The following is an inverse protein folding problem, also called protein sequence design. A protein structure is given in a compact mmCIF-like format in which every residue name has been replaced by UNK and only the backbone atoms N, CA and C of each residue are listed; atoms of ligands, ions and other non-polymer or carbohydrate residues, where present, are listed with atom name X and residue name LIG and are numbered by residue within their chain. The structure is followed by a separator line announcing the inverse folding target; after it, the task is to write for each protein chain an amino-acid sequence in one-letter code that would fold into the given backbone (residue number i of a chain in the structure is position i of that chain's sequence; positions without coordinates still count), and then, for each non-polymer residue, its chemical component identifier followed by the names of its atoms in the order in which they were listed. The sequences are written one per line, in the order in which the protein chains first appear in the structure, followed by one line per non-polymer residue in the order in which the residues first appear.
data_IF_621432105533
#
_entry.id   IF_621432105533
#
_cell.length_a   1.000
_cell.length_b   1.000
_cell.length_c   1.000
_cell.angle_alpha   90.00
_cell.angle_beta   90.00
_cell.angle_gamma   90.00
#
_symmetry.space_group_name_H-M   'P 1'
#
loop_
_entity.id
_entity.type
_entity.pdbx_description
1 polymer ?
#
# COMPACT_ATOMS: atom_id res chain seq x y z
N UNK A 1 -36.36 10.80 -35.59
CA UNK A 1 -35.85 11.14 -33.94
C UNK A 1 -35.04 9.90 -33.59
N UNK A 2 -33.44 10.02 -32.86
CA UNK A 2 -32.86 9.48 -32.11
C UNK A 2 -33.10 8.35 -31.14
N UNK A 3 -33.29 7.27 -31.28
CA UNK A 3 -33.53 6.35 -30.14
C UNK A 3 -32.64 6.48 -28.82
N UNK A 4 -32.59 7.29 -27.79
CA UNK A 4 -31.92 7.44 -26.59
C UNK A 4 -32.10 5.74 -26.42
N UNK A 5 -30.68 5.03 -26.07
CA UNK A 5 -30.34 3.78 -26.36
C UNK A 5 -30.43 4.43 -24.27
N UNK A 6 -30.96 3.85 -23.41
CA UNK A 6 -31.56 3.59 -21.86
C UNK A 6 -29.61 2.87 -21.49
N UNK A 7 -28.84 3.39 -21.54
CA UNK A 7 -27.37 2.68 -20.78
C UNK A 7 -28.63 1.93 -19.45
N UNK A 8 -28.73 0.81 -19.08
CA UNK A 8 -29.26 0.34 -17.55
C UNK A 8 -27.84 0.06 -16.87
N UNK A 9 -27.35 1.11 -16.23
CA UNK A 9 -26.48 0.65 -15.39
C UNK A 9 -27.25 -0.32 -14.73
N UNK A 10 -26.51 -1.43 -14.64
CA UNK A 10 -27.03 -2.79 -13.45
C UNK A 10 -26.43 -2.16 -11.86
N UNK A 11 -27.68 -2.30 -11.14
CA UNK A 11 -27.71 -2.44 -10.35
C UNK A 11 -25.84 -3.01 -9.43
N UNK A 12 -25.19 -2.66 -9.37
CA UNK A 12 -24.02 -3.12 -8.67
C UNK A 12 -24.58 -3.11 -6.93
N UNK A 13 -25.01 -3.97 -6.81
CA UNK A 13 -25.73 -4.27 -5.78
C UNK A 13 -25.07 -6.18 -5.43
N UNK A 14 -24.01 -6.10 -5.92
CA UNK A 14 -23.58 -6.97 -5.05
C UNK A 14 -21.98 -6.58 -4.87
N UNK A 15 -21.34 -6.71 -3.41
CA UNK A 15 -19.82 -6.46 -3.70
C UNK A 15 -19.13 -8.05 -4.25
N UNK A 16 -18.86 -7.86 -4.93
CA UNK A 16 -17.71 -9.10 -5.51
C UNK A 16 -17.15 -9.97 -4.39
N UNK A 17 -17.76 -10.87 -4.18
CA UNK A 17 -17.09 -12.31 -3.48
C UNK A 17 -16.18 -12.55 -4.60
N UNK A 18 -15.18 -11.85 -4.59
CA UNK A 18 -13.72 -12.33 -5.76
C UNK A 18 -13.36 -13.54 -5.81
N UNK A 19 -13.28 -14.01 -7.11
CA UNK A 19 -12.92 -15.24 -7.48
C UNK A 19 -10.84 -15.08 -6.86
N UNK A 20 -10.51 -13.86 -6.71
CA UNK A 20 -9.78 -14.24 -6.18
C UNK A 20 -9.33 -14.33 -4.68
N UNK A 21 -10.21 -14.40 -3.95
CA UNK A 21 -9.88 -14.29 -2.34
C UNK A 21 -9.67 -15.88 -2.07
N UNK A 22 -10.66 -16.56 -3.17
CA UNK A 22 -10.49 -18.13 -2.78
C UNK A 22 -9.04 -18.42 -3.46
N UNK A 23 -9.05 -17.72 -4.43
CA UNK A 23 -7.31 -18.11 -4.99
C UNK A 23 -6.10 -17.95 -4.25
N UNK A 24 -6.24 -17.08 -4.01
CA UNK A 24 -5.48 -16.32 -2.71
C UNK A 24 -5.11 -17.23 -1.76
N UNK A 25 -6.31 -17.53 -1.26
CA UNK A 25 -6.02 -18.52 0.18
C UNK A 25 -5.73 -19.81 -0.14
N UNK A 26 -6.41 -20.18 -1.52
CA UNK A 26 -5.72 -21.50 -2.18
C UNK A 26 -3.80 -21.68 -2.45
N UNK A 27 -3.80 -20.92 -3.29
CA UNK A 27 -2.22 -20.34 -3.40
C UNK A 27 -1.27 -20.14 -2.72
N UNK A 28 -1.68 -19.52 -1.66
CA UNK A 28 -0.84 -18.95 -0.49
C UNK A 28 -1.91 -18.79 1.07
N UNK A 29 -1.70 -20.34 1.15
CA UNK A 29 -2.73 -20.90 2.95
C UNK A 29 -2.06 -20.23 3.72
N UNK A 30 -0.45 -19.73 3.88
CA UNK A 30 -0.04 -19.20 4.71
C UNK A 30 0.16 -17.25 4.66
N UNK A 31 -0.77 -16.94 3.99
CA UNK A 31 -1.06 -15.30 3.40
C UNK A 31 -1.53 -15.11 4.28
N UNK A 32 -1.72 -13.92 5.20
CA UNK A 32 -2.41 -12.98 6.12
C UNK A 32 -2.89 -12.05 5.57
N UNK A 33 -4.24 -11.95 5.04
CA UNK A 33 -5.09 -11.09 4.29
C UNK A 33 -5.13 -9.89 4.70
N UNK A 34 -4.83 -8.52 4.38
CA UNK A 34 -4.81 -7.27 4.53
C UNK A 34 -5.99 -6.46 3.94
N UNK A 35 -6.91 -5.96 4.53
CA UNK A 35 -7.88 -4.68 3.25
C UNK A 35 -7.05 -3.50 3.69
N UNK A 36 -7.13 -2.92 2.07
CA UNK A 36 -7.01 -2.00 1.58
C UNK A 36 -8.02 -0.62 2.98
N UNK A 37 -7.82 0.15 3.23
CA UNK A 37 -9.11 0.97 4.01
C UNK A 37 -9.28 2.00 3.21
N UNK A 38 -8.56 2.47 2.27
CA UNK A 38 -8.84 3.47 1.24
C UNK A 38 -10.42 2.83 0.68
N UNK A 39 -10.58 1.45 -0.05
CA UNK A 39 -11.55 0.76 -0.60
C UNK A 39 -12.47 0.62 0.17
N UNK A 40 -12.26 0.71 1.62
CA UNK A 40 -13.27 0.44 2.12
C UNK A 40 -14.20 1.44 2.92
N UNK A 41 -13.07 2.76 2.82
CA UNK A 41 -13.77 4.24 2.53
C UNK A 41 -14.77 4.52 1.64
N UNK A 42 -14.01 3.95 0.33
CA UNK A 42 -15.09 4.25 -0.76
C UNK A 42 -16.52 3.40 -0.81
N UNK A 43 -16.18 2.19 -0.48
CA UNK A 43 -16.90 1.22 -0.16
C UNK A 43 -18.48 1.57 0.60
N UNK A 44 -17.77 2.21 1.66
CA UNK A 44 -19.30 2.78 2.15
C UNK A 44 -19.90 4.03 2.13
N UNK A 45 -18.91 5.00 1.73
CA UNK A 45 -19.19 6.15 0.97
C UNK A 45 -19.73 5.49 -0.14
N UNK A 46 -19.91 5.07 -0.83
CA UNK A 46 -21.05 4.31 -2.25
C UNK A 46 -22.17 4.07 -1.74
N UNK A 47 -22.19 2.74 -0.15
CA UNK A 47 -23.11 2.47 0.18
C UNK A 47 -24.27 3.53 0.65
N UNK A 48 -23.55 4.33 1.43
CA UNK A 48 -24.25 5.52 2.02
C UNK A 48 -24.95 6.44 0.95
N UNK A 49 -24.25 7.00 -0.14
CA UNK A 49 -24.24 7.35 -0.98
C UNK A 49 -25.32 6.84 -1.83
N UNK A 50 -25.35 5.81 -2.57
CA UNK A 50 -26.45 5.06 -3.75
C UNK A 50 -27.38 4.66 -3.21
N UNK A 51 -27.66 4.28 -1.85
CA UNK A 51 -28.83 3.16 -0.95
C UNK A 51 -29.77 4.13 -0.64
N UNK A 52 -29.08 5.85 -0.54
CA UNK A 52 -30.08 5.93 1.04
C UNK A 52 -29.87 7.87 0.39
N UNK A 53 -28.86 7.98 -0.65
CA UNK A 53 -28.99 9.08 -0.21
C UNK A 53 -28.67 10.56 0.48
N UNK A 54 -27.54 9.73 1.86
CA UNK A 54 -27.15 10.06 3.13
C UNK A 54 -26.85 11.39 2.91
N UNK A 55 -26.95 12.55 3.82
CA UNK A 55 -26.17 14.09 3.50
C UNK A 55 -24.31 13.94 3.39
N UNK A 56 -24.37 14.44 2.41
CA UNK A 56 -22.57 14.94 2.46
C UNK A 56 -21.86 14.98 3.79
N UNK A 57 -22.57 15.82 4.52
CA UNK A 57 -22.00 15.78 5.59
C UNK A 57 -22.09 14.72 7.16
N UNK A 58 -23.20 14.48 6.65
CA UNK A 58 -23.37 12.84 7.78
C UNK A 58 -22.62 11.71 7.10
N UNK A 59 -22.76 11.20 5.93
CA UNK A 59 -21.29 10.66 5.44
C UNK A 59 -20.39 10.58 5.61
N UNK A 60 -19.90 11.86 5.67
CA UNK A 60 -18.01 12.66 6.24
C UNK A 60 -18.34 12.21 7.81
N UNK A 61 -19.04 12.36 8.19
CA UNK A 61 -19.15 11.81 10.06
C UNK A 61 -18.80 10.39 10.36
N UNK A 62 -19.84 9.41 9.58
CA UNK A 62 -19.97 8.47 9.90
C UNK A 62 -18.21 7.96 9.51
N UNK A 63 -17.80 8.24 8.28
CA UNK A 63 -16.69 7.62 7.40
C UNK A 63 -15.09 8.08 8.53
N UNK A 64 -15.69 9.02 8.74
CA UNK A 64 -14.69 9.48 9.76
C UNK A 64 -14.75 8.76 10.96
N UNK A 65 -15.61 8.32 11.71
CA UNK A 65 -15.81 7.49 13.26
C UNK A 65 -15.42 5.86 12.51
N UNK A 66 -15.40 5.75 11.14
CA UNK A 66 -14.61 3.96 10.90
C UNK A 66 -13.37 4.38 10.20
N UNK A 67 -13.01 5.40 9.75
CA UNK A 67 -11.67 5.36 9.02
C UNK A 67 -10.06 5.89 9.65
N UNK A 68 -10.93 7.62 10.07
CA UNK A 68 -9.74 8.38 10.65
C UNK A 68 -9.27 7.66 12.32
N UNK A 69 -7.92 8.52 12.89
CA UNK A 69 -7.51 7.73 13.99
C UNK A 69 -8.05 7.09 14.67
N UNK A 70 -8.95 8.13 15.57
CA UNK A 70 -9.96 8.05 16.42
C UNK A 70 -11.07 6.43 16.15
N UNK A 71 -10.86 6.33 14.72
CA UNK A 71 -12.21 5.19 14.04
C UNK A 71 -11.86 3.88 14.64
N UNK A 72 -13.09 3.19 14.00
CA UNK A 72 -13.09 1.53 14.51
C UNK A 72 -12.00 0.97 13.70
N UNK A 73 -11.06 1.44 13.08
CA UNK A 73 -10.47 0.70 11.89
C UNK A 73 -8.91 0.99 12.83
N UNK A 74 -9.01 2.09 13.45
CA UNK A 74 -7.47 2.20 14.07
C UNK A 74 -7.80 1.74 15.64
N UNK A 75 -8.56 1.57 15.81
CA UNK A 75 -9.06 0.63 17.29
C UNK A 75 -7.13 -0.31 17.83
N UNK A 76 -6.76 -0.18 18.46
CA UNK A 76 -5.23 -0.66 19.38
C UNK A 76 -5.88 -2.02 19.55
N UNK A 77 -6.87 -2.28 20.49
CA UNK A 77 -7.38 -3.49 21.63
C UNK A 77 -8.46 -3.54 21.42
N UNK A 78 -9.27 -4.68 21.93
CA UNK A 78 -10.68 -4.96 22.24
C UNK A 78 -11.66 -4.07 22.91
N UNK A 79 -11.21 -3.19 24.05
CA UNK A 79 -11.62 -2.47 24.73
C UNK A 79 -12.14 -1.12 23.65
N UNK A 80 -10.84 -0.18 22.98
CA UNK A 80 -11.19 0.70 22.02
C UNK A 80 -12.53 0.30 20.86
N UNK A 81 -11.89 -0.69 20.36
CA UNK A 81 -13.08 -1.47 19.39
C UNK A 81 -14.32 -1.34 19.80
N UNK A 82 -14.57 -2.19 21.12
CA UNK A 82 -15.88 -1.99 21.19
C UNK A 82 -16.63 -0.56 22.22
N UNK A 83 -15.65 0.10 22.26
CA UNK A 83 -16.37 1.68 22.37
C UNK A 83 -16.45 2.23 20.81
N UNK A 84 -15.55 2.21 20.15
CA UNK A 84 -15.81 3.25 18.70
C UNK A 84 -16.86 2.07 18.21
N UNK A 85 -17.49 0.95 18.39
CA UNK A 85 -18.48 0.24 17.81
C UNK A 85 -20.17 0.93 18.32
N UNK A 86 -19.83 1.43 19.67
CA UNK A 86 -20.79 1.51 20.35
C UNK A 86 -21.35 3.02 19.65
N UNK A 87 -20.28 3.60 19.51
CA UNK A 87 -20.27 5.09 19.23
C UNK A 87 -20.86 5.32 17.48
N UNK A 88 -19.95 4.29 17.17
CA UNK A 88 -20.54 4.15 15.68
C UNK A 88 -22.09 3.69 15.48
N UNK A 89 -22.55 2.82 16.42
CA UNK A 89 -24.11 2.79 16.29
C UNK A 89 -24.97 3.80 16.56
N UNK A 90 -24.79 4.82 17.60
CA UNK A 90 -25.37 5.20 17.99
C UNK A 90 -25.23 6.58 17.01
N UNK A 91 -24.35 6.88 16.35
CA UNK A 91 -24.36 7.71 14.83
C UNK A 91 -25.13 7.09 14.00
N UNK A 92 -25.14 6.05 13.61
CA UNK A 92 -25.88 5.71 12.57
C UNK A 92 -27.34 4.65 12.99
N UNK A 93 -28.10 5.11 13.97
CA UNK A 93 -29.11 5.07 14.33
C UNK A 93 -30.26 5.30 13.40
N UNK A 94 -30.26 6.29 12.89
CA UNK A 94 -31.25 7.04 12.18
C UNK A 94 -31.17 5.71 10.37
N UNK A 95 -29.96 4.65 10.14
CA UNK A 95 -29.97 4.64 9.06
C UNK A 95 -29.87 2.59 9.44
N UNK A 96 -30.95 1.98 9.87
CA UNK A 96 -30.90 0.61 10.23
C UNK A 96 -30.37 -0.26 8.79
N UNK A 97 -30.73 0.01 8.03
CA UNK A 97 -30.30 -0.70 6.71
C UNK A 97 -28.72 -0.69 6.67
N UNK A 98 -28.11 0.38 6.89
CA UNK A 98 -26.94 0.43 7.18
C UNK A 98 -26.09 0.06 8.27
N UNK A 99 -26.72 -0.64 9.52
CA UNK A 99 -26.48 -0.53 10.73
C UNK A 99 -26.69 -2.14 10.16
N UNK A 100 -27.25 -2.92 9.24
CA UNK A 100 -27.69 -4.14 9.47
C UNK A 100 -26.46 -4.55 8.17
N UNK A 101 -25.80 -3.84 7.56
CA UNK A 101 -24.80 -4.14 6.66
C UNK A 101 -23.50 -4.39 7.27
N UNK A 102 -23.14 -2.82 8.50
CA UNK A 102 -22.61 -2.61 9.34
C UNK A 102 -21.74 -3.97 9.88
N UNK A 103 -22.62 -4.58 10.85
CA UNK A 103 -22.79 -5.86 11.46
C UNK A 103 -22.47 -7.05 10.83
N UNK A 104 -23.33 -6.87 10.04
CA UNK A 104 -23.42 -8.73 9.27
C UNK A 104 -21.62 -9.05 8.58
N UNK A 105 -21.52 -8.10 7.62
CA UNK A 105 -20.53 -7.79 6.79
C UNK A 105 -18.88 -6.98 7.07
N UNK A 106 -19.72 -5.44 7.33
CA UNK A 106 -18.00 -4.29 7.12
C UNK A 106 -17.43 -4.51 8.42
N UNK A 107 -17.70 -4.90 9.90
CA UNK A 107 -17.46 -5.13 10.68
C UNK A 107 -16.86 -6.39 11.39
N UNK A 108 -17.43 -7.43 10.80
CA UNK A 108 -16.26 -8.45 10.61
C UNK A 108 -15.05 -8.38 9.87
N UNK A 109 -15.21 -7.99 8.78
CA UNK A 109 -13.91 -7.53 8.05
C UNK A 109 -13.08 -6.70 8.58
N UNK A 110 -13.21 -5.88 9.54
CA UNK A 110 -12.45 -4.52 9.63
C UNK A 110 -11.45 -5.13 11.03
N UNK A 111 -12.29 -6.39 11.93
CA UNK A 111 -11.83 -6.63 12.57
C UNK A 111 -10.93 -7.91 12.31
N UNK A 112 -10.88 -8.39 11.59
CA UNK A 112 -10.19 -9.61 10.59
C UNK A 112 -8.91 -8.87 10.16
N UNK A 113 -9.23 -8.22 9.12
CA UNK A 113 -7.80 -7.73 8.09
C UNK A 113 -7.68 -6.57 8.07
N UNK A 114 -8.39 -5.80 8.90
CA UNK A 114 -7.78 -4.38 9.36
C UNK A 114 -6.93 -4.13 10.78
N UNK A 115 -7.79 -4.57 11.56
CA UNK A 115 -7.43 -4.57 13.23
C UNK A 115 -6.45 -5.84 13.70
N UNK A 116 -6.84 -7.29 13.41
CA UNK A 116 -5.86 -8.06 13.68
C UNK A 116 -5.11 -8.32 12.32
N UNK A 117 -5.09 -7.59 11.31
CA UNK A 117 -3.55 -8.29 10.53
C UNK A 117 -2.85 -6.53 10.39
N UNK A 118 -3.19 -5.43 11.70
CA UNK A 118 -2.64 -4.73 11.72
C UNK A 118 -1.39 -4.73 13.07
N UNK A 119 -1.91 -6.22 14.11
CA UNK A 119 -1.06 -6.17 15.32
C UNK A 119 0.17 -6.72 14.90
N UNK A 120 1.31 -6.50 15.36
CA UNK A 120 3.11 -6.62 15.41
C UNK A 120 3.33 -5.83 14.32
N UNK A 121 2.80 -5.06 13.65
CA UNK A 121 3.48 -4.26 12.42
C UNK A 121 4.47 -3.06 13.07
N UNK A 122 4.06 -2.90 14.23
CA UNK A 122 4.71 -1.47 15.16
C UNK A 122 4.60 -0.36 13.96
N UNK A 123 3.40 0.09 13.28
CA UNK A 123 2.78 0.71 12.84
C UNK A 123 1.36 1.36 12.94
N UNK A 124 0.85 2.41 13.40
CA UNK A 124 -0.75 2.53 13.70
C UNK A 124 -1.17 3.09 12.30
N UNK A 125 -0.38 3.14 11.48
CA UNK A 125 -0.72 3.68 9.89
C UNK A 125 -1.62 2.51 9.36
N UNK A 126 -3.20 2.97 9.06
CA UNK A 126 -4.11 2.46 7.87
C UNK A 126 -3.25 2.14 6.79
N UNK A 127 -3.06 0.83 6.29
CA UNK A 127 -2.82 0.52 5.21
C UNK A 127 -3.97 1.35 4.27
N UNK A 128 -3.10 1.79 3.20
CA UNK A 128 -3.59 2.41 1.80
C UNK A 128 -2.54 1.90 0.55
N UNK A 129 -3.72 1.23 -0.39
CA UNK A 129 -2.80 0.51 -1.72
C UNK A 129 -2.55 1.72 -2.46
N UNK A 130 -2.13 3.05 -1.97
CA UNK A 130 -1.98 4.43 -2.69
C UNK A 130 -1.19 4.14 -4.49
N UNK A 131 0.25 2.86 -4.19
CA UNK A 131 1.02 3.13 -4.93
C UNK A 131 0.40 2.04 -6.00
N UNK A 132 -0.22 0.77 -5.89
CA UNK A 132 -1.28 0.16 -6.97
C UNK A 132 -2.14 0.64 -7.71
N UNK A 133 -3.04 1.60 -6.73
CA UNK A 133 -4.42 2.31 -7.54
C UNK A 133 -3.40 3.50 -7.96
N UNK A 134 -2.64 4.11 -8.10
CA UNK A 134 -1.96 5.21 -8.69
C UNK A 134 -1.60 4.75 -10.05
N UNK A 135 -0.43 3.65 -10.02
CA UNK A 135 -0.05 2.94 -11.36
C UNK A 135 -1.36 2.28 -12.06
N UNK A 136 -2.35 1.77 -11.48
CA UNK A 136 -3.90 1.32 -12.21
C UNK A 136 -4.77 2.29 -12.56
N UNK A 137 -4.09 3.61 -12.23
CA UNK A 137 -4.71 4.57 -12.82
C UNK A 137 -4.07 5.38 -14.15
N UNK A 138 -2.64 5.52 -14.03
CA UNK A 138 -1.92 6.06 -14.68
C UNK A 138 -2.06 4.54 -16.12
N UNK A 139 -2.07 3.05 -15.86
CA UNK A 139 -2.54 2.22 -16.58
C UNK A 139 -3.64 2.19 -17.61
N UNK A 140 -4.66 2.63 -16.48
CA UNK A 140 -6.10 2.81 -17.33
C UNK A 140 -5.96 3.70 -18.50
N UNK A 141 -5.40 5.06 -17.82
CA UNK A 141 -5.76 6.18 -18.65
C UNK A 141 -4.56 5.91 -19.80
N UNK A 142 -3.82 5.37 -20.03
CA UNK A 142 -2.58 4.74 -20.92
C UNK A 142 -3.56 4.21 -22.24
N UNK A 143 -4.48 3.29 -21.66
CA UNK A 143 -5.19 2.55 -22.32
C UNK A 143 -6.49 2.90 -22.56
N UNK A 144 -6.83 4.37 -22.41
CA UNK A 144 -8.36 5.27 -22.55
C UNK A 144 -9.34 3.85 -22.21
N UNK A 145 -8.95 3.46 -21.05
CA UNK A 145 -10.40 2.26 -20.31
C UNK A 145 -10.81 1.58 -21.84
N UNK A 146 -10.43 0.95 -22.55
CA UNK A 146 -10.41 0.22 -23.76
C UNK A 146 -10.15 -1.16 -23.27
N UNK A 147 -10.56 -2.54 -23.94
CA UNK A 147 -9.60 -3.75 -23.60
C UNK A 147 -8.49 -3.42 -25.23
N UNK A 148 -7.77 -3.99 -24.63
CA UNK A 148 -6.31 -4.19 -25.73
C UNK A 148 -6.46 -5.37 -25.90
N UNK A 149 -5.54 -5.84 -26.94
CA UNK A 149 -5.08 -7.05 -27.13
C UNK A 149 -3.36 -7.32 -26.50
N UNK A 150 -3.44 -8.36 -25.76
CA UNK A 150 -2.61 -8.97 -24.68
C UNK A 150 -1.04 -8.35 -25.53
N UNK A 151 -0.62 -8.72 -26.38
CA UNK A 151 0.51 -7.59 -26.56
C UNK A 151 0.84 -6.41 -26.89
N UNK A 152 -0.08 -5.68 -27.24
CA UNK A 152 -0.44 -4.39 -27.46
C UNK A 152 -0.06 -3.96 -25.98
N UNK A 153 -1.09 -4.56 -25.12
CA UNK A 153 -1.16 -4.25 -23.77
C UNK A 153 0.42 -3.91 -22.89
N UNK A 154 1.23 -5.51 -23.29
CA UNK A 154 2.39 -5.68 -22.49
C UNK A 154 3.39 -4.55 -23.59
N UNK A 155 3.73 -4.55 -24.89
CA UNK A 155 4.22 -3.18 -25.00
C UNK A 155 4.29 -2.00 -24.68
N UNK A 156 2.72 -1.47 -24.18
CA UNK A 156 2.22 -0.47 -23.68
C UNK A 156 2.87 -0.54 -21.93
N UNK A 157 3.19 -1.55 -21.33
CA UNK A 157 3.67 -1.62 -20.07
C UNK A 157 4.93 -1.18 -20.08
N UNK A 158 5.74 -1.87 -21.18
CA UNK A 158 7.20 -1.58 -21.13
C UNK A 158 7.21 0.02 -21.76
N UNK A 159 6.59 0.62 -22.49
CA UNK A 159 6.68 2.11 -23.12
C UNK A 159 6.86 2.42 -21.37
N UNK A 160 5.94 2.63 -20.64
CA UNK A 160 5.52 3.11 -19.02
C UNK A 160 6.72 2.88 -18.53
N UNK A 161 7.16 1.65 -18.18
CA UNK A 161 8.20 1.71 -17.56
C UNK A 161 9.24 2.20 -18.15
N UNK A 162 9.82 2.03 -18.87
CA UNK A 162 10.86 3.31 -19.98
C UNK A 162 10.99 4.39 -19.83
N UNK A 163 8.81 5.05 -19.98
CA UNK A 163 9.14 6.54 -19.47
C UNK A 163 9.39 6.99 -17.94
N UNK A 164 8.96 5.90 -17.18
CA UNK A 164 10.00 6.33 -15.77
C UNK A 164 11.02 6.21 -15.84
N UNK A 165 11.44 4.87 -16.42
CA UNK A 165 13.00 5.04 -16.29
C UNK A 165 13.78 6.49 -16.56
N UNK A 166 13.17 6.54 -18.06
CA UNK A 166 13.80 8.16 -18.52
C UNK A 166 13.37 9.18 -17.55
N UNK A 167 12.38 9.97 -16.99
CA UNK A 167 12.11 10.69 -16.09
C UNK A 167 12.98 10.84 -15.04
N UNK A 168 13.53 8.84 -14.43
CA UNK A 168 14.64 9.06 -13.14
C UNK A 168 16.21 9.24 -13.80
N UNK A 169 16.16 8.76 -15.21
CA UNK A 169 17.68 9.45 -15.62
C UNK A 169 17.89 10.43 -15.38
N UNK A 170 16.51 11.86 -15.93
CA UNK A 170 16.93 12.93 -16.16
C UNK A 170 16.83 13.61 -15.04
N UNK A 171 16.46 13.31 -13.77
CA UNK A 171 16.89 13.62 -12.37
C UNK A 171 17.73 13.60 -11.84
N UNK A 172 18.45 12.54 -12.49
CA UNK A 172 19.81 12.18 -11.76
C UNK A 172 20.88 12.73 -12.82
N UNK A 173 20.49 13.85 -13.87
CA UNK A 173 21.46 14.62 -14.16
C UNK A 173 21.19 16.14 -14.47
N UNK A 174 20.38 16.71 -13.36
CA UNK A 174 19.59 17.43 -12.86
C UNK A 174 18.59 18.38 -14.84
N UNK A 175 18.29 17.38 -15.13
CA UNK A 175 17.05 17.41 -16.29
C UNK A 175 15.80 16.99 -15.80
N UNK A 176 14.69 17.82 -16.36
CA UNK A 176 13.47 17.55 -16.62
C UNK A 176 12.76 17.80 -15.19
N UNK A 177 11.29 17.65 -14.78
CA UNK A 177 10.94 17.91 -13.71
C UNK A 177 10.90 17.33 -12.20
N UNK A 178 11.38 16.65 -12.08
CA UNK A 178 11.84 15.67 -11.15
C UNK A 178 13.87 15.96 -10.55
N UNK A 179 13.70 16.00 -9.10
CA UNK A 179 15.18 15.87 -8.68
C UNK A 179 14.91 15.23 -7.45
N UNK A 180 16.45 14.73 -7.33
CA UNK A 180 16.86 13.70 -6.10
C UNK A 180 16.22 14.05 -4.51
N UNK A 181 15.73 13.79 -3.52
CA UNK A 181 15.62 14.63 -2.21
C UNK A 181 16.88 14.44 -1.66
N UNK A 182 17.32 15.11 -0.86
CA UNK A 182 18.26 15.70 -0.51
C UNK A 182 19.63 14.29 0.27
N UNK A 183 18.94 13.15 0.52
CA UNK A 183 19.65 11.34 0.97
C UNK A 183 20.39 11.01 0.14
N UNK A 184 19.71 11.26 -1.61
CA UNK A 184 20.36 10.84 -2.74
C UNK A 184 21.31 12.03 -3.36
N UNK A 185 21.25 13.14 -2.88
CA UNK A 185 21.93 13.77 -4.06
C UNK A 185 23.36 13.41 -4.52
N UNK A 186 24.17 13.01 -3.49
CA UNK A 186 25.12 12.11 -4.18
C UNK A 186 25.18 10.99 -5.18
N UNK A 187 24.08 10.75 -5.43
CA UNK A 187 24.18 10.14 -7.06
C UNK A 187 23.48 11.36 -8.06
N UNK A 188 23.39 12.59 -7.66
CA UNK A 188 23.18 13.34 -9.27
C UNK A 188 24.41 13.48 -9.98
N UNK A 189 24.60 13.88 -10.59
CA UNK A 189 25.98 13.98 -11.74
C UNK A 189 25.25 15.37 -12.63
N UNK A 190 26.23 16.13 -12.86
CA UNK A 190 26.48 17.66 -13.76
C UNK A 190 26.06 17.19 -15.44
N UNK A 191 24.86 17.64 -15.74
CA UNK A 191 25.11 17.22 -17.32
C UNK A 191 26.23 16.81 -17.99
N UNK A 192 26.88 18.09 -18.23
CA UNK A 192 28.44 17.68 -18.82
C UNK A 192 28.79 16.61 -18.44
N UNK A 193 28.90 16.26 -17.38
CA UNK A 193 29.76 14.71 -17.30
C UNK A 193 28.97 13.29 -17.38
N UNK A 194 27.49 13.45 -17.61
CA UNK A 194 26.54 12.69 -17.63
C UNK A 194 26.79 12.58 -19.43
N UNK A 195 26.66 13.59 -20.35
CA UNK A 195 26.96 13.53 -21.52
C UNK A 195 28.05 12.63 -22.43
N UNK A 196 29.44 12.59 -21.61
CA UNK A 196 30.79 11.74 -21.58
C UNK A 196 30.82 10.46 -21.14
N UNK A 197 29.53 10.21 -20.57
CA UNK A 197 29.45 8.47 -20.13
C UNK A 197 28.91 7.58 -21.08
N UNK A 198 29.41 6.27 -21.23
CA UNK A 198 28.90 5.23 -22.39
C UNK A 198 27.68 5.07 -21.64
N UNK A 199 26.64 4.04 -22.47
CA UNK A 199 25.61 4.14 -21.73
C UNK A 199 25.62 2.83 -20.89
N UNK A 200 26.84 1.92 -21.15
CA UNK A 200 27.20 0.80 -19.70
C UNK A 200 27.29 1.96 -18.57
N UNK A 201 28.14 2.71 -18.27
CA UNK A 201 28.28 3.65 -17.31
C UNK A 201 27.01 4.26 -17.12
N UNK A 202 26.20 5.12 -17.76
CA UNK A 202 24.64 5.52 -17.50
C UNK A 202 24.10 4.25 -16.72
N UNK A 203 23.80 3.29 -17.04
CA UNK A 203 23.40 2.37 -16.59
C UNK A 203 23.90 1.82 -15.37
N UNK A 204 25.10 1.81 -15.01
CA UNK A 204 25.83 1.47 -13.83
C UNK A 204 25.39 2.22 -12.68
N UNK A 205 25.85 3.93 -12.98
CA UNK A 205 25.23 4.74 -12.26
C UNK A 205 23.37 4.61 -11.52
N UNK A 206 22.50 3.86 -12.51
CA UNK A 206 21.27 4.07 -12.45
C UNK A 206 21.01 2.81 -11.43
N UNK A 207 21.69 1.70 -11.82
CA UNK A 207 22.13 0.24 -11.46
C UNK A 207 22.29 0.84 -9.54
N UNK A 208 23.39 1.70 -9.24
CA UNK A 208 23.53 2.18 -8.07
C UNK A 208 22.83 2.80 -7.05
N UNK A 209 22.07 3.66 -7.85
CA UNK A 209 20.81 4.73 -7.58
C UNK A 209 19.69 3.59 -6.61
N UNK A 210 19.48 2.55 -8.04
CA UNK A 210 18.51 1.58 -7.22
C UNK A 210 19.05 1.00 -5.99
N UNK A 211 20.00 0.26 -6.19
CA UNK A 211 20.53 -0.55 -5.12
C UNK A 211 20.73 0.46 -3.69
N UNK A 212 21.52 1.70 -3.73
CA UNK A 212 21.72 2.28 -2.42
C UNK A 212 19.78 2.79 -1.95
N UNK A 213 19.07 2.99 -2.96
CA UNK A 213 17.71 2.88 -2.53
C UNK A 213 17.08 1.66 -1.85
N UNK A 214 17.53 0.49 -1.88
CA UNK A 214 16.77 -0.48 -1.62
C UNK A 214 18.12 -0.64 -0.19
N UNK A 215 19.25 -0.09 -0.02
CA UNK A 215 20.37 -0.56 1.37
C UNK A 215 19.77 0.39 2.29
N UNK A 216 19.56 1.38 2.09
CA UNK A 216 18.83 2.51 2.86
C UNK A 216 17.57 2.46 3.04
N UNK A 217 16.41 1.34 2.38
CA UNK A 217 15.88 0.86 3.00
C UNK A 217 15.58 -0.25 4.50
N UNK A 218 17.28 -0.48 4.67
CA UNK A 218 17.42 -1.06 5.72
C UNK A 218 18.59 -0.69 6.24
N UNK A 219 18.52 0.58 5.82
CA UNK A 219 19.10 1.62 7.76
C UNK A 219 18.19 1.83 8.18
N UNK A 220 19.12 0.94 9.28
CA UNK A 220 18.61 0.49 10.60
C UNK A 220 18.32 1.65 11.51
N UNK A 221 17.69 2.95 11.30
CA UNK A 221 17.44 4.25 12.00
C UNK A 221 15.96 4.39 11.82
N UNK A 222 15.01 4.29 12.33
CA UNK A 222 13.33 4.69 12.41
C UNK A 222 13.70 6.05 13.35
N UNK A 223 13.26 6.67 12.34
CA UNK A 223 13.05 8.06 12.76
C UNK A 223 11.47 8.38 13.74
N UNK A 224 11.55 8.77 14.82
CA UNK A 224 10.05 9.05 15.42
C UNK A 224 9.43 10.14 14.15
N UNK A 225 7.56 10.21 14.12
CA UNK A 225 7.59 11.41 13.43
C UNK A 225 7.57 12.93 13.46
N UNK A 226 7.89 12.74 15.20
CA UNK A 226 8.28 13.85 15.46
C UNK A 226 9.67 14.40 15.31
N UNK A 227 10.47 13.43 14.66
CA UNK A 227 11.97 13.78 14.44
C UNK A 227 12.97 13.80 15.47
N UNK A 228 12.26 13.79 16.99
CA UNK A 228 13.00 13.92 17.98
C UNK A 228 13.97 12.53 18.25
N UNK A 229 13.84 11.10 18.04
CA UNK A 229 14.09 10.31 18.46
C UNK A 229 14.37 9.44 16.82
N UNK A 230 15.76 9.09 17.14
CA UNK A 230 16.50 8.15 16.06
C UNK A 230 16.49 6.49 16.83
N UNK A 231 15.74 5.74 16.37
CA UNK A 231 15.63 4.20 17.02
C UNK A 231 17.03 3.64 15.93
N UNK A 232 17.69 2.83 16.69
CA UNK A 232 18.95 2.08 15.37
C UNK A 232 18.22 0.76 15.63
N UNK A 233 16.84 0.38 14.86
CA UNK A 233 16.85 -0.64 14.42
C UNK A 233 17.87 -2.05 14.06
N UNK A 234 18.71 -2.13 15.27
CA UNK A 234 20.05 -3.06 14.79
C UNK A 234 19.42 -4.28 14.48
N UNK A 235 19.76 -4.64 13.14
CA UNK A 235 19.55 -6.15 12.28
C UNK A 235 20.17 -7.45 13.31
N UNK A 236 19.02 -7.74 13.39
CA UNK A 236 19.33 -8.86 14.59
C UNK A 236 20.82 -9.96 14.54
N UNK A 237 21.60 -8.46 15.65
CA UNK A 237 22.58 -9.59 16.35
C UNK A 237 21.74 -10.52 17.16
N UNK A 238 21.99 -11.71 16.45
CA UNK A 238 21.07 -13.10 16.38
C UNK A 238 21.41 -13.12 18.10
N UNK A 239 20.49 -13.02 18.82
CA UNK A 239 20.54 -12.46 20.23
C UNK A 239 21.24 -14.07 20.61
N UNK A 240 22.29 -13.82 21.44
CA UNK A 240 23.50 -14.69 21.84
C UNK A 240 22.51 -14.73 23.53
N UNK A 241 22.56 -15.75 23.98
CA UNK A 241 22.04 -16.26 24.95
C UNK A 241 23.55 -16.16 25.78
N UNK A 242 22.96 -15.20 26.85
CA UNK A 242 24.24 -14.95 28.18
C UNK A 242 25.16 -16.47 28.14
N UNK A 243 26.50 -16.32 27.90
CA UNK A 243 26.84 -17.51 27.61
C UNK A 243 27.45 -18.09 26.44
N UNK A 244 27.05 -17.41 25.06
CA UNK A 244 27.43 -18.20 24.21
C UNK A 244 28.26 -18.00 23.48
N UNK A 245 29.69 -19.04 23.81
CA UNK A 245 31.15 -18.92 23.14
C UNK A 245 30.93 -18.52 21.53
N UNK A 246 31.67 -17.74 21.28
CA UNK A 246 31.81 -17.93 19.40
C UNK A 246 32.66 -18.75 18.93
N UNK A 247 32.29 -20.03 18.31
CA UNK A 247 33.26 -20.76 17.30
C UNK A 247 34.35 -20.16 17.20
N UNK A 248 35.35 -20.54 16.98
CA UNK A 248 36.92 -20.06 16.66
C UNK A 248 36.77 -20.76 15.72
N UNK A 249 36.74 -19.68 14.34
CA UNK A 249 36.68 -19.51 12.87
C UNK A 249 37.46 -20.95 12.26
N UNK A 250 38.42 -21.59 12.84
CA UNK A 250 39.25 -22.86 12.15
C UNK A 250 39.22 -23.77 12.70
N UNK A 251 37.98 -24.43 13.45
CA UNK A 251 37.65 -25.85 14.08
C UNK A 251 36.67 -26.80 11.99
N UNK A 252 37.71 -27.00 11.59
CA UNK A 252 37.40 -27.79 10.71
C UNK A 252 36.78 -29.60 11.50
N UNK A 253 35.63 -29.62 10.91
CA UNK A 253 35.17 -31.17 11.50
C UNK A 253 36.19 -32.14 10.62
N UNK A 254 37.42 -32.56 11.16
CA UNK A 254 37.50 -33.72 11.08
C UNK A 254 36.65 -35.08 11.43
N UNK A 255 36.19 -35.39 9.21
CA UNK A 255 35.90 -36.52 9.05
C UNK A 255 36.09 -38.09 9.94
N UNK A 256 35.70 -38.10 10.73
CA UNK A 256 35.90 -39.54 11.42
C UNK A 256 35.63 -40.85 10.18
N UNK A 257 36.41 -41.71 10.20
CA UNK A 257 36.70 -42.72 9.20
C UNK A 257 35.79 -43.60 9.80
#
# INVERSE_FOLDING_TARGET
MPRKRKVSYMSRSAFWPCVTAEAIEKAFPTAKRRLCTKHLKDNVQHYLQDRFGVSTQERKNIINAIIEDDGIASADDTLQFASADVQLKDLCSNYPQFLKYYEQSFKPRVREFVNAANRGLGTKKLWTNNNAESMNRVMKVAVNWKPQHAPDLVEKLFDMVDFQFINLRSALHHSGDYIPVNSYKQHMIADAIWKTKSDEEKRKLYTNFLRDSEKRKHDNVITSSDGLYLVVNKEKAIAREPMQRKRPRNERAEKRH
#
